data_IF_281085792939
#
_entry.id   IF_281085792939
#
_cell.length_a   1.000
_cell.length_b   1.000
_cell.length_c   1.000
_cell.angle_alpha   90.00
_cell.angle_beta   90.00
_cell.angle_gamma   90.00
#
_symmetry.space_group_name_H-M   'P 1'
#
loop_
_entity.id
_entity.type
_entity.pdbx_description
1 polymer ?
#
# COMPACT_ATOMS: atom_id res chain seq x y z
N UNK A 1 -2.05 7.59 -4.80
CA UNK A 1 -1.50 7.99 -4.00
C UNK A 1 -0.60 7.09 -3.01
N UNK A 2 0.93 7.40 -2.91
CA UNK A 2 2.40 7.49 -2.36
C UNK A 2 2.14 7.35 -0.84
N UNK A 3 2.34 6.16 -0.49
CA UNK A 3 3.04 6.04 1.01
C UNK A 3 4.22 5.92 1.86
N UNK A 4 4.88 6.33 2.67
CA UNK A 4 6.73 6.11 2.82
C UNK A 4 5.83 5.62 4.32
N UNK A 5 6.08 4.07 4.42
CA UNK A 5 5.61 3.44 5.80
C UNK A 5 7.08 3.10 6.51
N UNK A 6 7.36 4.13 7.64
CA UNK A 6 8.38 3.77 8.62
C UNK A 6 7.95 3.20 9.66
N UNK A 7 9.34 3.44 10.89
CA UNK A 7 8.99 2.23 12.11
C UNK A 7 10.46 1.56 11.95
N UNK A 8 10.47 1.23 13.24
CA UNK A 8 11.26 0.09 13.61
C UNK A 8 11.59 -0.98 13.31
N UNK A 9 12.40 -2.36 13.01
CA UNK A 9 12.44 -3.36 12.53
C UNK A 9 11.17 -4.55 13.79
N UNK A 10 10.13 -4.97 13.29
CA UNK A 10 9.05 -5.72 14.17
C UNK A 10 8.32 -5.07 14.57
N UNK A 11 7.76 -3.72 14.06
CA UNK A 11 7.03 -2.77 15.11
C UNK A 11 5.59 -2.90 14.11
N UNK A 12 5.99 -4.27 13.10
CA UNK A 12 4.09 -4.09 12.30
C UNK A 12 4.14 -3.36 11.36
N UNK A 13 5.63 -2.87 10.50
CA UNK A 13 4.94 -2.17 9.65
C UNK A 13 4.89 -3.26 8.27
N UNK A 14 5.40 -4.19 8.03
CA UNK A 14 5.13 -5.03 7.07
C UNK A 14 3.31 -5.61 7.32
N UNK A 15 3.31 -5.83 8.58
CA UNK A 15 1.53 -6.00 8.66
C UNK A 15 0.80 -4.66 8.35
N UNK A 16 1.01 -3.53 8.34
CA UNK A 16 0.33 -1.87 7.79
C UNK A 16 0.33 -2.30 6.47
N UNK A 17 1.44 -2.93 5.55
CA UNK A 17 1.61 -2.68 4.51
C UNK A 17 0.54 -4.09 3.79
N UNK A 18 0.63 -5.28 4.34
CA UNK A 18 0.15 -6.28 4.31
C UNK A 18 -1.34 -5.81 4.31
N UNK A 19 -2.15 -5.24 5.57
CA UNK A 19 -3.62 -5.34 5.69
C UNK A 19 -4.13 -3.64 5.21
N UNK A 20 -3.35 -3.16 3.91
CA UNK A 20 -3.49 -1.94 3.38
C UNK A 20 -4.03 -2.04 2.32
N UNK A 21 -4.23 -2.97 1.94
CA UNK A 21 -4.34 -3.80 -0.45
C UNK A 21 -3.74 -2.84 -0.88
N UNK A 22 -2.84 -1.89 -0.78
CA UNK A 22 -1.95 -1.44 -1.55
C UNK A 22 -0.63 -1.75 -1.73
N UNK A 23 -0.39 -2.46 -3.28
CA UNK A 23 0.67 -2.37 -3.85
C UNK A 23 1.99 -1.87 -2.65
N UNK A 24 3.20 -3.10 -2.65
CA UNK A 24 4.37 -2.51 -1.70
C UNK A 24 5.76 -2.86 -1.78
N UNK A 25 6.38 -2.13 -1.92
CA UNK A 25 7.77 -3.57 -1.37
C UNK A 25 8.32 -3.09 -0.44
N UNK A 26 9.27 -3.41 0.43
CA UNK A 26 10.19 -3.06 1.19
C UNK A 26 11.31 -2.64 0.51
N UNK A 27 12.35 -1.64 1.32
CA UNK A 27 13.71 -1.71 0.63
C UNK A 27 14.53 -2.77 0.93
N UNK A 28 14.39 -3.54 1.51
CA UNK A 28 15.10 -4.87 1.66
C UNK A 28 14.73 -5.58 0.46
N UNK A 29 13.45 -6.02 0.23
CA UNK A 29 13.17 -6.74 -0.86
C UNK A 29 13.22 -6.03 -2.56
N UNK A 30 13.07 -4.74 -2.57
CA UNK A 30 13.72 -4.04 -3.36
C UNK A 30 15.14 -3.98 -3.92
N UNK A 31 15.96 -3.79 -3.00
CA UNK A 31 17.53 -3.58 -3.44
C UNK A 31 18.19 -4.48 -3.26
N UNK A 32 17.67 -5.92 -3.01
CA UNK A 32 18.26 -7.36 -2.59
C UNK A 32 19.05 -7.78 -4.26
N UNK A 33 18.19 -8.02 -5.41
CA UNK A 33 18.52 -7.94 -6.47
C UNK A 33 19.56 -7.20 -7.25
N UNK A 34 19.13 -5.97 -7.17
CA UNK A 34 19.88 -4.40 -7.34
C UNK A 34 20.66 -4.15 -7.35
N UNK A 35 21.21 -4.31 -5.79
CA UNK A 35 22.24 -3.55 -5.33
C UNK A 35 22.97 -4.44 -4.07
N UNK A 36 22.33 -5.65 -3.74
CA UNK A 36 22.94 -6.10 -2.54
C UNK A 36 23.95 -7.61 -3.13
N UNK A 37 22.78 -8.20 -3.69
CA UNK A 37 23.38 -9.82 -3.69
C UNK A 37 24.37 -9.78 -5.10
N UNK A 38 25.01 -8.78 -5.81
CA UNK A 38 25.83 -8.97 -6.94
C UNK A 38 26.88 -8.23 -5.62
N UNK A 39 26.67 -7.61 -4.67
CA UNK A 39 28.21 -7.10 -3.75
C UNK A 39 28.36 -7.97 -2.93
N UNK A 40 27.61 -9.17 -2.40
CA UNK A 40 27.48 -9.44 -1.15
C UNK A 40 27.96 -11.25 -1.79
N UNK A 41 26.96 -11.23 -2.34
CA UNK A 41 27.00 -13.20 -2.88
C UNK A 41 28.89 -13.29 -3.37
N UNK A 42 29.48 -12.64 -3.69
CA UNK A 42 30.86 -13.42 -3.92
C UNK A 42 31.51 -13.14 -2.45
N UNK A 43 31.28 -12.27 -1.86
CA UNK A 43 31.71 -11.97 -0.23
C UNK A 43 31.33 -12.96 0.57
N UNK A 44 30.42 -13.35 0.47
CA UNK A 44 29.62 -14.34 2.01
C UNK A 44 29.46 -15.70 1.15
N UNK A 45 29.18 -15.96 0.05
CA UNK A 45 29.32 -17.25 -1.03
C UNK A 45 27.30 -17.45 -1.08
N UNK A 46 26.71 -16.72 -1.13
CA UNK A 46 25.12 -16.84 -1.61
C UNK A 46 24.87 -17.56 -2.84
N UNK A 47 24.08 -18.38 -2.82
CA UNK A 47 23.39 -19.10 -4.09
C UNK A 47 22.49 -18.59 -5.12
N UNK A 48 21.68 -18.15 -4.01
CA UNK A 48 20.29 -17.34 -4.66
C UNK A 48 20.19 -15.83 -3.96
N UNK A 49 19.48 -15.17 -4.09
CA UNK A 49 18.97 -14.13 -4.25
C UNK A 49 18.22 -14.30 -2.58
N UNK A 50 16.99 -15.63 -2.05
CA UNK A 50 16.64 -15.90 -1.10
C UNK A 50 17.73 -16.15 0.56
N UNK A 51 18.52 -16.62 -0.07
CA UNK A 51 19.58 -16.98 0.90
C UNK A 51 20.73 -15.74 1.41
N UNK A 52 20.33 -15.04 0.49
CA UNK A 52 21.06 -13.48 0.45
C UNK A 52 20.11 -12.36 1.52
N UNK A 53 18.69 -12.52 1.09
CA UNK A 53 17.93 -11.90 1.60
C UNK A 53 17.25 -12.56 3.24
N UNK A 54 17.47 -13.44 3.34
CA UNK A 54 17.08 -14.29 4.73
C UNK A 54 18.06 -13.99 5.91
N UNK A 55 19.18 -14.14 5.38
CA UNK A 55 20.47 -13.72 5.73
C UNK A 55 20.84 -11.92 6.27
N UNK A 56 20.39 -11.41 5.82
CA UNK A 56 19.91 -9.76 5.92
C UNK A 56 19.94 -9.19 7.27
N UNK A 57 19.40 -9.67 8.58
CA UNK A 57 19.57 -9.32 9.65
C UNK A 57 20.88 -9.14 9.98
N UNK A 58 21.65 -10.39 9.86
CA UNK A 58 23.07 -10.93 10.16
C UNK A 58 24.38 -10.01 9.15
N UNK A 59 23.90 -9.38 8.04
CA UNK A 59 24.58 -8.03 7.24
C UNK A 59 24.36 -6.87 7.36
N UNK A 60 23.00 -6.75 8.53
CA UNK A 60 22.19 -5.36 7.94
C UNK A 60 23.14 -4.04 7.77
N UNK A 61 24.41 -3.43 8.35
CA UNK A 61 25.06 -2.54 8.56
C UNK A 61 25.76 -2.81 6.61
N UNK A 62 26.20 -4.00 6.16
CA UNK A 62 27.03 -3.77 4.57
C UNK A 62 25.63 -3.48 3.70
N UNK A 63 24.47 -4.16 3.94
CA UNK A 63 22.80 -3.23 3.30
C UNK A 63 22.51 -1.95 3.05
N UNK A 64 22.97 -1.59 4.86
CA UNK A 64 22.61 -0.12 4.62
C UNK A 64 23.99 0.59 4.07
N UNK A 65 25.09 0.68 3.73
CA UNK A 65 25.82 1.26 3.13
C UNK A 65 26.05 0.71 2.19
N UNK A 66 26.09 -0.51 1.33
CA UNK A 66 25.67 -0.83 -0.23
C UNK A 66 24.28 0.06 -0.94
N UNK A 67 23.31 0.47 0.43
CA UNK A 67 22.16 1.50 -0.46
C UNK A 67 22.32 2.58 -0.64
N UNK A 68 22.89 2.93 0.66
CA UNK A 68 22.98 4.34 0.75
C UNK A 68 24.43 4.71 -0.08
N UNK A 69 25.41 3.78 -0.93
CA UNK A 69 26.19 4.08 -1.85
C UNK A 69 25.49 4.16 -2.89
N UNK A 70 24.70 3.66 -3.07
CA UNK A 70 23.66 3.33 -4.35
C UNK A 70 22.70 4.60 -4.54
N UNK A 71 22.63 5.04 -3.71
CA UNK A 71 21.95 6.72 -3.05
C UNK A 71 22.93 7.96 -3.04
N UNK A 72 23.80 7.29 -4.14
CA UNK A 72 25.09 8.49 -4.10
C UNK A 72 25.52 8.48 -5.59
N UNK A 73 25.21 9.81 -6.14
CA UNK A 73 24.70 11.07 -5.30
C UNK A 73 23.52 11.83 -5.39
N UNK A 74 22.34 10.91 -5.56
CA UNK A 74 21.39 11.18 -5.83
C UNK A 74 20.50 10.34 -4.07
N UNK A 75 20.33 10.81 -3.21
CA UNK A 75 19.72 10.25 -2.16
C UNK A 75 18.55 9.99 -2.49
N UNK A 76 17.91 10.37 -3.33
CA UNK A 76 15.93 10.16 -3.76
C UNK A 76 15.68 8.94 -4.75
N UNK A 77 17.14 8.19 -5.18
CA UNK A 77 17.18 7.52 -6.31
C UNK A 77 16.43 6.06 -6.07
N UNK A 78 16.68 5.18 -5.11
CA UNK A 78 16.11 4.03 -4.44
C UNK A 78 14.21 4.16 -4.35
N UNK A 79 14.22 5.64 -3.41
CA UNK A 79 12.72 6.26 -3.61
C UNK A 79 12.31 6.28 -5.14
N UNK A 80 12.35 7.15 -6.05
CA UNK A 80 12.23 7.24 -7.17
C UNK A 80 11.65 5.46 -7.88
N UNK A 81 12.63 4.94 -7.97
CA UNK A 81 12.51 3.54 -8.65
C UNK A 81 11.52 2.39 -7.62
N UNK A 82 11.41 2.52 -7.20
CA UNK A 82 10.27 2.18 -5.69
C UNK A 82 8.83 2.83 -5.90
N UNK A 83 8.84 3.98 -5.94
CA UNK A 83 7.07 4.87 -6.32
C UNK A 83 7.05 4.51 -7.97
N UNK A 84 7.75 4.70 -8.79
CA UNK A 84 7.75 4.54 -10.07
C UNK A 84 7.48 2.74 -10.36
N UNK A 85 7.17 1.49 -9.76
CA UNK A 85 6.42 0.43 -9.70
C UNK A 85 5.31 0.22 -8.20
N UNK A 86 5.30 0.84 -7.32
CA UNK A 86 4.69 0.41 -5.73
C UNK A 86 4.30 2.05 -5.63
N UNK A 87 2.99 1.93 -4.67
CA UNK A 87 2.34 3.00 -4.32
C UNK A 87 2.50 3.04 -2.78
N UNK A 88 2.96 2.21 -2.42
CA UNK A 88 3.91 1.71 -0.52
C UNK A 88 5.64 1.51 -1.08
N UNK A 89 6.33 2.45 -0.04
CA UNK A 89 7.88 2.06 0.27
C UNK A 89 7.64 1.66 1.43
N UNK A 90 7.19 0.77 1.65
CA UNK A 90 8.47 0.14 3.40
C UNK A 90 9.48 0.19 3.86
N UNK A 91 9.91 0.86 4.26
CA UNK A 91 11.14 0.44 5.57
C UNK A 91 11.82 1.57 5.03
N UNK A 92 12.00 2.67 4.30
CA UNK A 92 13.36 3.40 4.83
C UNK A 92 13.68 3.96 5.63
N UNK A 93 15.67 3.88 6.06
CA UNK A 93 15.91 3.93 7.30
C UNK A 93 17.24 5.18 7.61
N UNK A 94 17.05 5.30 6.16
CA UNK A 94 18.40 6.80 6.30
C UNK A 94 17.29 8.09 6.60
N UNK A 95 17.53 8.63 7.46
CA UNK A 95 16.99 9.88 7.37
C UNK A 95 17.08 11.03 6.24
N UNK A 96 18.51 11.20 5.61
CA UNK A 96 19.15 12.01 4.04
C UNK A 96 18.17 11.29 3.00
N UNK A 97 18.28 10.38 2.84
CA UNK A 97 17.33 9.86 1.93
C UNK A 97 16.27 10.02 1.94
N UNK A 98 15.13 9.84 3.35
CA UNK A 98 13.75 10.46 3.30
C UNK A 98 13.27 12.05 3.06
N UNK A 99 13.91 12.49 3.68
CA UNK A 99 14.36 13.73 3.52
C UNK A 99 14.38 14.07 2.22
N UNK A 100 15.31 14.06 1.29
CA UNK A 100 15.58 13.86 -0.41
C UNK A 100 14.21 13.44 -0.80
N UNK A 101 13.67 12.36 -0.27
CA UNK A 101 12.31 11.69 -1.56
C UNK A 101 11.29 12.74 -1.16
N UNK A 102 11.00 13.21 0.18
CA UNK A 102 10.00 14.26 0.50
C UNK A 102 10.41 15.19 0.08
N UNK A 103 11.62 16.20 -0.47
CA UNK A 103 11.75 17.27 -1.05
C UNK A 103 11.82 17.07 -1.96
N UNK A 104 11.51 16.02 -2.83
CA UNK A 104 11.46 15.97 -4.30
C UNK A 104 10.05 15.51 -4.80
N UNK A 105 9.40 15.35 -3.10
CA UNK A 105 7.78 15.19 -3.91
C UNK A 105 7.38 13.68 -4.12
N UNK A 106 8.24 12.57 -3.72
CA UNK A 106 7.78 11.42 -4.41
C UNK A 106 6.83 10.78 -3.79
N UNK A 107 6.37 11.32 -2.45
CA UNK A 107 4.80 10.28 -1.36
C UNK A 107 3.86 11.51 -0.74
N UNK A 108 3.27 11.29 -1.14
CA UNK A 108 1.99 11.72 -0.34
C UNK A 108 2.16 12.01 0.93
N UNK A 109 2.46 10.95 1.26
CA UNK A 109 2.08 10.52 3.19
C UNK A 109 3.10 9.62 4.01
N UNK A 110 3.64 10.31 5.14
CA UNK A 110 5.30 9.37 5.62
C UNK A 110 4.40 8.94 7.35
N UNK A 111 4.57 7.73 7.12
CA UNK A 111 3.59 7.08 8.58
C UNK A 111 4.38 6.13 9.19
N UNK A 112 4.40 6.77 10.79
CA UNK A 112 6.01 5.55 11.56
C UNK A 112 4.50 4.76 12.55
N UNK A 113 5.04 3.54 11.99
CA UNK A 113 4.31 2.36 13.07
C UNK A 113 5.12 2.26 14.53
N UNK A 114 4.65 2.35 15.45
CA UNK A 114 5.19 2.40 16.33
C UNK A 114 5.34 1.18 17.65
N UNK A 115 6.32 0.52 18.40
CA UNK A 115 5.80 -0.35 19.03
C UNK A 115 6.28 -0.50 20.21
N UNK A 116 6.82 1.24 20.88
CA UNK A 116 8.03 1.02 21.59
C UNK A 116 7.62 0.53 22.79
N UNK A 117 6.64 0.19 23.59
CA UNK A 117 6.08 -0.14 24.79
C UNK A 117 6.32 -1.84 25.20
N UNK A 118 5.88 -2.76 23.73
CA UNK A 118 6.35 -3.83 24.17
C UNK A 118 7.69 -4.24 23.12
N UNK A 119 8.37 -3.60 22.12
CA UNK A 119 9.66 -3.43 21.79
C UNK A 119 10.87 -2.60 22.19
N UNK A 120 12.10 -3.21 22.08
CA UNK A 120 12.88 -2.14 22.28
C UNK A 120 13.20 -1.21 20.72
N UNK A 121 13.94 -0.04 21.02
CA UNK A 121 14.22 0.62 19.68
C UNK A 121 15.64 0.21 18.69
N UNK A 122 15.71 0.17 17.76
CA UNK A 122 16.45 -0.08 16.93
C UNK A 122 17.76 1.17 17.22
N UNK A 123 19.28 0.53 17.19
CA UNK A 123 20.03 2.27 17.36
C UNK A 123 20.51 2.30 16.28
N UNK A 124 20.81 3.73 16.33
CA UNK A 124 21.11 4.92 15.38
C UNK A 124 22.06 4.38 14.42
N UNK A 125 22.88 3.41 14.69
CA UNK A 125 23.22 2.74 13.68
C UNK A 125 22.72 1.80 12.08
N UNK A 126 21.45 1.36 12.90
CA UNK A 126 21.21 0.42 12.20
C UNK A 126 19.60 1.28 11.40
N UNK A 127 19.30 2.91 11.75
CA UNK A 127 18.24 3.15 11.27
C UNK A 127 18.39 4.79 12.18
N UNK A 128 17.93 5.90 10.97
CA UNK A 128 18.04 7.31 11.21
C UNK A 128 17.46 7.80 11.06
N UNK A 129 16.20 7.52 10.85
CA UNK A 129 14.62 7.86 10.81
C UNK A 129 14.04 7.59 12.24
N UNK A 130 13.25 8.89 12.52
CA UNK A 130 12.53 9.01 13.90
C UNK A 130 11.00 9.41 13.86
N UNK A 131 10.41 9.12 14.80
CA UNK A 131 8.49 8.84 14.63
C UNK A 131 8.49 10.61 14.41
N UNK A 132 9.33 11.35 14.82
CA UNK A 132 8.88 13.48 14.15
C UNK A 132 9.29 12.91 13.00
N UNK A 133 9.94 12.45 12.32
CA UNK A 133 9.84 12.97 10.62
C UNK A 133 8.44 12.41 10.21
N UNK A 134 7.75 11.25 10.64
CA UNK A 134 5.93 11.15 9.76
C UNK A 134 5.30 12.21 10.23
N UNK A 135 4.70 12.32 9.14
CA UNK A 135 3.25 13.61 9.38
C UNK A 135 2.12 12.04 10.40
N UNK A 136 2.20 10.84 10.19
CA UNK A 136 1.12 10.35 11.26
C UNK A 136 2.01 9.43 11.81
N UNK A 137 1.81 9.08 13.35
CA UNK A 137 2.30 7.93 14.20
C UNK A 137 0.92 6.94 14.49
N UNK A 138 1.21 5.57 14.21
CA UNK A 138 0.60 4.79 14.85
C UNK A 138 1.06 3.84 15.66
N UNK A 139 0.24 3.54 17.07
CA UNK A 139 0.52 2.31 17.83
C UNK A 139 0.36 1.44 17.62
N UNK A 140 0.74 0.24 18.01
CA UNK A 140 1.08 -0.79 17.94
C UNK A 140 1.33 -2.04 19.20
N UNK A 141 0.78 -0.97 20.17
CA UNK A 141 1.29 -1.76 21.62
C UNK A 141 -0.04 -2.84 22.01
N UNK A 142 -1.05 -2.91 21.27
CA UNK A 142 -1.94 -3.82 21.78
C UNK A 142 -1.83 -5.18 20.48
N UNK A 143 -3.38 -5.87 20.51
CA UNK A 143 -3.08 -6.97 20.08
C UNK A 143 -3.36 -6.69 18.28
N UNK A 144 -2.82 -7.65 17.62
CA UNK A 144 -2.59 -7.85 16.01
C UNK A 144 -3.91 -7.06 15.45
N UNK A 145 -4.92 -7.63 15.66
CA UNK A 145 -6.12 -6.91 15.55
C UNK A 145 -6.86 -5.98 15.66
N UNK A 146 -6.04 -5.39 16.77
CA UNK A 146 -6.40 -3.95 17.10
C UNK A 146 -5.56 -2.78 15.94
N UNK A 147 -4.00 -3.03 15.89
CA UNK A 147 -3.26 -2.77 14.34
C UNK A 147 -4.23 -2.92 12.85
N UNK A 148 -4.22 -4.21 12.87
CA UNK A 148 -5.20 -4.41 11.71
C UNK A 148 -6.47 -3.41 11.46
N UNK A 149 -7.56 -2.85 12.79
CA UNK A 149 -8.62 -1.94 12.82
C UNK A 149 -7.83 -0.28 12.12
N UNK A 150 -6.62 -0.51 13.56
CA UNK A 150 -6.01 0.76 13.35
C UNK A 150 -5.49 1.30 11.58
N UNK A 151 -5.73 0.57 10.96
CA UNK A 151 -4.93 0.42 9.33
C UNK A 151 -6.04 0.81 8.32
N UNK A 152 -7.18 -0.11 8.80
CA UNK A 152 -8.32 0.12 7.95
C UNK A 152 -8.94 1.67 7.92
N UNK A 153 -8.91 2.12 9.43
CA UNK A 153 -9.25 3.45 9.72
C UNK A 153 -8.31 4.66 8.59
N UNK A 154 -7.20 4.40 9.20
CA UNK A 154 -6.13 5.34 8.27
C UNK A 154 -6.40 4.84 6.77
N UNK A 155 -6.16 3.87 5.63
CA UNK A 155 -6.61 3.76 4.65
C UNK A 155 -7.98 4.12 4.28
N UNK A 156 -9.34 4.01 5.06
CA UNK A 156 -10.54 4.94 5.02
C UNK A 156 -10.62 6.27 4.94
N UNK A 157 -9.50 6.63 5.88
CA UNK A 157 -9.47 7.87 5.67
C UNK A 157 -8.76 8.88 4.65
N UNK A 158 -7.61 8.23 4.21
CA UNK A 158 -6.60 8.70 3.26
C UNK A 158 -7.43 8.69 2.01
N UNK A 159 -7.86 7.61 1.79
CA UNK A 159 -8.40 7.26 0.64
C UNK A 159 -9.65 8.12 -0.18
N UNK A 160 -9.09 8.69 -1.26
CA UNK A 160 -10.33 9.77 -1.93
C UNK A 160 -11.52 9.51 -2.40
N UNK A 161 -12.72 10.09 -1.35
CA UNK A 161 -14.20 9.87 -1.83
C UNK A 161 -14.51 9.79 -2.87
N UNK A 162 -13.85 9.87 -4.37
CA UNK A 162 -14.60 9.69 -5.07
C UNK A 162 -14.65 8.10 -5.60
N UNK A 163 -13.78 7.68 -4.74
CA UNK A 163 -13.13 6.04 -5.02
C UNK A 163 -14.15 4.91 -3.63
N UNK A 164 -14.62 6.07 -3.13
CA UNK A 164 -15.96 5.24 -2.08
C UNK A 164 -17.19 5.56 -2.52
N UNK A 165 -17.46 5.19 -3.66
CA UNK A 165 -18.78 4.45 -4.44
C UNK A 165 -18.79 3.26 -4.39
N UNK A 166 -19.08 3.00 -2.99
CA UNK A 166 -19.60 1.56 -2.90
C UNK A 166 -20.42 1.54 -3.92
N UNK A 167 -19.95 -0.40 -3.94
CA UNK A 167 -21.17 -1.33 -4.97
C UNK A 167 -22.58 -1.34 -4.11
N UNK A 168 -22.49 -1.33 -3.11
CA UNK A 168 -23.82 -1.77 -2.35
C UNK A 168 -24.59 0.42 -3.00
N UNK A 169 -24.15 1.59 -2.24
CA UNK A 169 -24.25 2.58 -2.65
C UNK A 169 -25.00 2.88 -4.58
N UNK A 170 -24.30 2.34 -4.98
CA UNK A 170 -23.96 2.36 -6.89
C UNK A 170 -25.84 1.19 -7.13
N UNK A 171 -25.58 0.12 -6.73
CA UNK A 171 -26.76 -0.96 -6.84
C UNK A 171 -27.76 -0.18 -6.12
N UNK A 172 -27.70 0.39 -4.49
CA UNK A 172 -29.02 0.65 -4.19
C UNK A 172 -29.40 1.89 -5.33
N UNK A 173 -28.69 3.17 -5.56
CA UNK A 173 -29.26 3.98 -6.32
C UNK A 173 -29.57 3.54 -7.88
N UNK A 174 -28.91 2.60 -8.66
CA UNK A 174 -29.98 2.06 -9.47
C UNK A 174 -31.15 0.86 -9.39
N UNK A 175 -31.33 0.63 -8.37
CA UNK A 175 -32.22 -0.14 -7.96
C UNK A 175 -33.23 0.63 -7.89
N UNK A 176 -32.87 1.99 -6.84
CA UNK A 176 -33.85 2.68 -6.72
C UNK A 176 -34.29 3.93 -8.20
N UNK A 177 -34.02 4.16 -8.75
CA UNK A 177 -34.45 4.80 -10.11
C UNK A 177 -34.89 3.91 -11.25
N UNK A 178 -35.04 2.78 -10.64
CA UNK A 178 -35.27 1.53 -11.62
C UNK A 178 -36.49 1.30 -11.54
N UNK A 179 -36.66 1.08 -9.94
CA UNK A 179 -38.29 0.94 -9.31
C UNK A 179 -38.89 2.10 -9.18
N UNK A 180 -38.25 3.07 -9.67
CA UNK A 180 -39.36 4.54 -9.59
C UNK A 180 -39.96 4.57 -11.09
N UNK A 181 -39.10 3.84 -11.95
CA UNK A 181 -39.25 3.79 -13.64
C UNK A 181 -40.61 2.95 -14.14
N UNK A 182 -40.66 1.75 -13.37
CA UNK A 182 -41.33 0.52 -13.23
C UNK A 182 -42.59 1.08 -12.77
N UNK A 183 -42.58 1.58 -11.64
CA UNK A 183 -43.77 1.90 -10.88
C UNK A 183 -44.71 2.70 -11.58
N UNK A 184 -43.78 3.93 -12.15
CA UNK A 184 -44.72 5.15 -13.09
C UNK A 184 -45.50 4.34 -14.43
N UNK A 185 -44.90 3.53 -15.15
CA UNK A 185 -44.89 2.63 -16.43
C UNK A 185 -46.34 1.38 -15.86
N UNK A 186 -46.16 0.89 -14.66
CA UNK A 186 -47.02 0.63 -14.50
C UNK A 186 -48.76 0.77 -13.95
N UNK A 187 -48.41 2.08 -13.29
CA UNK A 187 -49.42 3.17 -13.29
C UNK A 187 -49.78 3.67 -14.42
N UNK A 188 -49.06 3.94 -15.39
CA UNK A 188 -49.67 4.18 -17.07
C UNK A 188 -49.80 3.05 -17.63
N UNK A 189 -50.18 1.93 -17.39
CA UNK A 189 -50.49 0.88 -18.06
C UNK A 189 -49.61 0.06 -18.94
N UNK A 190 -48.17 0.48 -19.66
CA UNK A 190 -46.93 0.33 -20.28
C UNK A 190 -46.19 -0.78 -19.41
N UNK A 191 -47.02 -2.31 -19.47
CA UNK A 191 -46.62 -3.56 -19.34
C UNK A 191 -45.45 -4.26 -20.15
N UNK A 192 -44.64 -3.16 -21.46
CA UNK A 192 -43.60 -3.51 -21.59
C UNK A 192 -42.54 -3.02 -21.23
N UNK A 193 -42.55 -1.82 -20.77
CA UNK A 193 -41.83 -0.95 -20.35
C UNK A 193 -41.52 -1.03 -19.12
N UNK A 194 -42.38 -1.81 -17.84
CA UNK A 194 -42.35 -2.77 -16.74
C UNK A 194 -41.14 -3.81 -17.16
N UNK A 195 -41.68 -4.66 -17.80
CA UNK A 195 -40.57 -5.97 -17.76
C UNK A 195 -39.42 -5.55 -18.49
N UNK A 196 -39.00 -4.54 -19.48
CA UNK A 196 -37.71 -4.10 -19.95
C UNK A 196 -37.16 -4.24 -18.59
N UNK A 197 -37.56 -2.98 -17.98
CA UNK A 197 -36.64 -2.42 -16.90
C UNK A 197 -36.05 -3.30 -15.29
N UNK A 198 -37.05 -4.51 -15.17
CA UNK A 198 -36.72 -6.01 -14.66
C UNK A 198 -35.36 -6.35 -15.38
N UNK A 199 -35.38 -6.58 -16.46
CA UNK A 199 -34.39 -7.15 -17.89
C UNK A 199 -33.16 -6.34 -17.79
N UNK A 200 -33.47 -5.07 -17.53
CA UNK A 200 -31.95 -4.05 -17.79
C UNK A 200 -31.43 -4.24 -16.16
N UNK A 201 -32.24 -4.37 -14.93
CA UNK A 201 -31.67 -3.99 -13.58
C UNK A 201 -30.73 -5.78 -13.87
N UNK A 202 -31.35 -6.90 -13.84
CA UNK A 202 -30.52 -8.36 -14.31
C UNK A 202 -29.65 -8.02 -14.97
N UNK A 203 -29.01 -7.17 -15.99
CA UNK A 203 -27.85 -6.97 -17.03
C UNK A 203 -26.67 -6.25 -16.29
N UNK A 204 -27.33 -4.81 -15.80
CA UNK A 204 -26.96 -3.97 -15.11
C UNK A 204 -26.14 -4.72 -13.71
N UNK A 205 -26.45 -6.00 -12.79
CA UNK A 205 -25.93 -6.54 -12.10
C UNK A 205 -25.26 -7.49 -12.59
N UNK A 206 -24.95 -8.29 -13.45
CA UNK A 206 -24.41 -8.97 -14.13
C UNK A 206 -23.15 -8.52 -14.65
N UNK A 207 -23.07 -7.20 -15.04
CA UNK A 207 -22.33 -6.48 -15.88
C UNK A 207 -21.53 -5.74 -14.86
N UNK A 208 -22.20 -5.18 -13.77
CA UNK A 208 -21.57 -4.49 -12.69
C UNK A 208 -20.98 -4.95 -11.59
N UNK A 209 -20.98 -6.58 -11.42
CA UNK A 209 -20.66 -7.04 -10.22
C UNK A 209 -19.07 -7.71 -10.60
N UNK A 210 -18.52 -7.93 -11.99
CA UNK A 210 -17.37 -8.27 -12.37
C UNK A 210 -16.66 -7.01 -12.22
N UNK A 211 -16.94 -5.83 -12.63
CA UNK A 211 -15.87 -4.66 -12.48
C UNK A 211 -15.09 -4.69 -11.24
N UNK A 212 -16.15 -5.11 -10.31
CA UNK A 212 -15.36 -4.65 -8.73
C UNK A 212 -14.78 -5.84 -8.30
N UNK A 213 -14.70 -7.02 -8.36
CA UNK A 213 -14.15 -8.15 -8.43
C UNK A 213 -12.70 -8.24 -8.11
N UNK A 214 -11.93 -8.58 -7.49
CA UNK A 214 -10.74 -8.58 -7.12
C UNK A 214 -9.60 -9.26 -8.33
N UNK A 215 -8.87 -7.95 -8.84
CA UNK A 215 -8.43 -8.03 -10.14
C UNK A 215 -8.89 -7.41 -11.48
N UNK A 216 -10.22 -6.90 -11.55
CA UNK A 216 -10.92 -6.13 -12.58
C UNK A 216 -10.02 -5.02 -12.91
N UNK A 217 -8.76 -4.36 -12.57
CA UNK A 217 -8.49 -3.03 -12.74
C UNK A 217 -7.27 -3.56 -13.98
N UNK A 218 -7.04 -5.06 -14.29
CA UNK A 218 -6.37 -5.54 -15.49
C UNK A 218 -6.86 -5.59 -17.06
N UNK A 219 -8.55 -4.79 -17.16
CA UNK A 219 -8.79 -5.53 -18.08
C UNK A 219 -9.46 -3.72 -18.96
N UNK A 220 -8.84 -3.11 -18.46
CA UNK A 220 -9.13 -1.82 -18.73
C UNK A 220 -8.17 -1.11 -20.09
N UNK A 221 -7.42 -1.68 -20.15
CA UNK A 221 -6.00 -1.14 -21.26
C UNK A 221 -5.94 -2.65 -21.92
N UNK A 222 -7.43 -2.42 -23.08
CA UNK A 222 -7.42 -3.13 -24.04
C UNK A 222 -7.56 -2.35 -25.71
#
# INVERSE_FOLDING_TARGET
MKLMIMGYGRHGKDTFCEESGIDYVSSSRFAVEPIVFPALAPAYGYKNLDECYEDRANHRADWHELIKKYNTPDKARLAREIFGKYDIYCGIRCKHEFLAAKEAGLFDLAIWVDAGDRLSNESLDSITVRPDHADIVIENNGSLAELEIKVRRVISAIKPREMLINESIVLDIVRRVMRESAENASENGEHEACENADRLLEIIEERVQPLFAPGAASLLHE
#
